data_IF_685264420622
#
_entry.id   IF_685264420622
#
_cell.length_a   1.000
_cell.length_b   1.000
_cell.length_c   1.000
_cell.angle_alpha   90.00
_cell.angle_beta   90.00
_cell.angle_gamma   90.00
#
_symmetry.space_group_name_H-M   'P 1'
#
loop_
_entity.id
_entity.type
_entity.pdbx_description
1 polymer ?
#
# COMPACT_ATOMS: atom_id res chain seq x y z
N UNK A 1 29.76 -2.80 39.03
CA UNK A 1 28.77 -1.85 38.80
C UNK A 1 28.54 -1.50 36.70
N UNK A 2 29.71 -1.33 36.34
CA UNK A 2 29.81 -1.45 34.77
C UNK A 2 29.20 -2.46 34.22
N UNK A 3 29.12 -3.56 34.60
CA UNK A 3 28.62 -4.64 33.42
C UNK A 3 27.48 -5.22 33.91
N UNK A 4 26.36 -4.20 34.70
CA UNK A 4 25.19 -4.27 34.93
C UNK A 4 24.14 -3.34 34.31
N UNK A 5 25.53 -1.99 34.18
CA UNK A 5 25.10 -0.96 33.51
C UNK A 5 24.96 -1.20 31.87
N UNK A 6 25.84 -2.31 31.37
CA UNK A 6 26.03 -3.26 30.36
C UNK A 6 25.01 -3.79 30.32
N UNK A 7 24.32 -4.32 30.55
CA UNK A 7 23.25 -5.48 30.47
C UNK A 7 22.19 -5.08 30.40
N UNK A 8 21.80 -3.68 31.77
CA UNK A 8 21.00 -2.77 31.29
C UNK A 8 20.60 -2.50 30.10
N UNK A 9 21.58 -1.93 29.75
CA UNK A 9 21.71 -0.96 28.50
C UNK A 9 21.62 -1.79 27.20
N UNK A 10 22.15 -2.90 26.78
CA UNK A 10 21.70 -4.36 25.94
C UNK A 10 20.39 -4.62 26.49
N UNK A 11 19.84 -4.94 27.19
CA UNK A 11 18.24 -5.10 27.36
C UNK A 11 17.32 -3.96 26.82
N UNK A 12 17.37 -3.24 27.09
CA UNK A 12 16.72 -1.63 26.69
C UNK A 12 16.71 -1.54 25.22
N UNK A 13 18.05 -2.01 24.44
CA UNK A 13 18.32 -1.67 22.95
C UNK A 13 17.78 -2.68 22.52
N UNK A 14 17.76 -4.43 22.72
CA UNK A 14 17.35 -5.33 22.63
C UNK A 14 15.26 -5.19 22.37
N UNK A 15 15.00 -4.15 23.26
CA UNK A 15 13.90 -4.03 23.87
C UNK A 15 12.98 -2.70 22.60
N UNK A 16 13.77 -1.80 22.16
CA UNK A 16 13.29 -0.65 21.62
C UNK A 16 13.37 -1.55 20.26
N UNK A 17 14.43 -2.22 19.68
CA UNK A 17 13.82 -3.16 18.41
C UNK A 17 13.12 -4.02 18.13
N UNK A 18 12.42 -4.37 19.40
CA UNK A 18 11.45 -5.13 19.19
C UNK A 18 10.33 -4.62 19.05
N UNK A 19 9.93 -2.90 19.66
CA UNK A 19 9.00 -2.67 19.28
C UNK A 19 8.84 -1.76 18.75
N UNK A 20 10.24 -2.00 17.41
CA UNK A 20 10.13 -1.21 15.69
C UNK A 20 8.97 -2.45 15.67
N UNK A 21 7.47 -2.02 15.65
CA UNK A 21 6.36 -2.15 14.77
C UNK A 21 7.01 -1.16 13.46
N UNK A 22 7.64 -2.20 12.60
CA UNK A 22 7.64 -1.24 10.66
C UNK A 22 6.35 -1.07 10.54
N UNK A 23 6.10 0.09 11.04
CA UNK A 23 4.97 0.89 10.08
C UNK A 23 5.32 1.07 8.40
N UNK A 24 5.06 -0.03 7.64
CA UNK A 24 4.93 -0.26 6.55
C UNK A 24 4.21 1.09 6.36
N UNK A 25 4.34 2.45 6.29
CA UNK A 25 3.57 3.56 6.03
C UNK A 25 2.97 2.80 4.68
N UNK A 26 1.57 2.38 5.20
CA UNK A 26 0.45 2.19 4.42
C UNK A 26 -0.16 3.22 3.39
N UNK A 27 0.48 2.82 2.09
CA UNK A 27 -0.30 4.19 1.04
C UNK A 27 -1.51 4.25 0.87
N UNK A 28 -2.04 4.84 1.42
CA UNK A 28 -3.33 5.06 1.52
C UNK A 28 -3.87 5.98 -0.12
N UNK A 29 -4.67 5.89 -0.66
CA UNK A 29 -5.30 6.42 -1.82
C UNK A 29 -5.74 7.73 -1.17
N UNK A 30 -5.70 9.25 -1.13
CA UNK A 30 -6.80 10.09 -1.20
C UNK A 30 -7.46 11.32 -2.25
N UNK A 31 -7.10 10.33 -3.21
CA UNK A 31 -8.14 10.91 -4.38
C UNK A 31 -7.83 10.09 -5.46
N UNK A 32 -8.62 10.45 -6.39
CA UNK A 32 -9.18 9.45 -7.55
C UNK A 32 -8.66 9.89 -8.91
N UNK A 33 -7.95 9.25 -9.48
CA UNK A 33 -7.85 9.70 -11.11
C UNK A 33 -9.20 9.94 -11.92
N UNK A 34 -9.17 11.32 -11.89
CA UNK A 34 -10.26 12.00 -12.81
C UNK A 34 -10.38 11.23 -13.94
N UNK A 35 -9.78 11.06 -15.14
CA UNK A 35 -10.09 11.09 -16.58
C UNK A 35 -9.68 9.55 -16.68
N UNK A 36 -10.10 8.79 -17.44
CA UNK A 36 -10.16 6.84 -17.58
C UNK A 36 -9.06 7.03 -18.37
N UNK A 37 -8.43 5.81 -17.94
CA UNK A 37 -7.06 4.92 -18.66
C UNK A 37 -7.64 3.98 -19.21
N UNK A 38 -6.72 3.88 -20.38
CA UNK A 38 -6.84 2.90 -21.48
C UNK A 38 -6.35 1.61 -20.74
N UNK A 39 -7.18 0.62 -20.64
CA UNK A 39 -6.72 -1.07 -20.17
C UNK A 39 -5.55 -1.69 -20.59
N UNK A 40 -4.99 -0.90 -21.68
CA UNK A 40 -4.10 -1.52 -23.01
C UNK A 40 -2.27 -0.58 -22.32
N UNK A 41 -3.18 0.38 -20.91
CA UNK A 41 -1.60 1.27 -20.75
C UNK A 41 -1.31 0.63 -18.84
N UNK A 42 -2.49 -0.51 -18.21
CA UNK A 42 -2.69 -1.35 -17.16
C UNK A 42 -2.12 -2.34 -16.93
N UNK A 43 -1.10 -3.05 -16.13
CA UNK A 43 -0.43 -3.73 -15.78
C UNK A 43 -1.57 -5.01 -15.24
N UNK A 44 -1.39 -4.45 -13.63
CA UNK A 44 -2.62 -5.26 -12.69
C UNK A 44 -2.98 -3.91 -11.96
N UNK A 45 -3.87 -4.53 -10.85
CA UNK A 45 -4.39 -4.16 -10.23
C UNK A 45 -4.89 -4.46 -8.20
N UNK A 46 -4.65 -3.75 -7.57
CA UNK A 46 -4.68 -4.09 -6.33
C UNK A 46 -6.42 -3.51 -5.34
N UNK A 47 -6.49 -4.07 -4.65
CA UNK A 47 -7.71 -3.27 -3.73
C UNK A 47 -7.30 -2.69 -2.81
N UNK A 48 -7.18 -1.81 -2.42
CA UNK A 48 -6.97 -0.74 -1.21
C UNK A 48 -7.44 -1.66 0.03
N UNK A 49 -6.08 -1.81 1.14
CA UNK A 49 -6.81 -1.93 2.90
C UNK A 49 -7.64 -1.29 3.25
N UNK A 50 -8.75 -1.74 3.61
CA UNK A 50 -10.11 -1.31 4.36
C UNK A 50 -9.54 -0.60 5.18
N UNK A 51 -8.41 -0.55 5.97
CA UNK A 51 -7.96 0.53 6.76
C UNK A 51 -7.88 2.27 6.46
N UNK A 52 -7.92 2.31 5.39
CA UNK A 52 -7.75 3.25 4.30
C UNK A 52 -9.45 4.31 4.29
N UNK A 53 -9.41 5.37 4.68
CA UNK A 53 -10.71 6.12 4.48
C UNK A 53 -11.43 6.17 3.09
N UNK A 54 -10.49 5.94 2.03
CA UNK A 54 -11.34 5.93 1.03
C UNK A 54 -10.84 4.62 0.71
N UNK A 55 -12.25 4.15 -0.21
CA UNK A 55 -12.24 2.97 -1.01
C UNK A 55 -11.59 3.09 -2.53
N UNK A 56 -10.28 2.23 -2.54
CA UNK A 56 -10.27 2.38 -3.75
C UNK A 56 -9.89 1.02 -4.52
N UNK A 57 -9.80 1.14 -5.91
CA UNK A 57 -8.99 0.26 -6.83
C UNK A 57 -7.46 0.70 -6.92
N UNK A 58 -6.32 0.25 -6.76
CA UNK A 58 -5.32 0.51 -7.13
C UNK A 58 -4.49 -0.25 -8.16
N UNK A 59 -4.54 0.39 -9.39
CA UNK A 59 -4.06 0.02 -11.09
C UNK A 59 -2.14 0.50 -10.70
N UNK A 60 -1.62 -0.27 -11.37
CA UNK A 60 -0.21 -0.77 -11.42
C UNK A 60 -0.23 -0.37 -13.09
N UNK A 61 0.63 0.47 -13.78
CA UNK A 61 0.44 0.60 -15.05
C UNK A 61 2.09 0.37 -15.60
N UNK A 62 2.04 -0.11 -17.05
CA UNK A 62 3.25 -0.85 -17.41
C UNK A 62 4.34 0.04 -16.92
N UNK A 63 4.27 0.78 -17.28
CA UNK A 63 5.41 2.49 -16.63
C UNK A 63 5.48 2.16 -14.98
N UNK A 64 5.43 1.02 -14.37
CA UNK A 64 5.01 0.84 -12.70
C UNK A 64 4.24 1.96 -11.88
N UNK A 65 3.39 2.85 -12.28
CA UNK A 65 3.17 4.14 -12.17
C UNK A 65 1.52 3.83 -10.91
N UNK A 66 1.53 3.84 -10.28
CA UNK A 66 0.05 3.61 -9.29
C UNK A 66 -0.91 4.78 -9.67
N UNK A 67 -1.91 4.15 -9.58
CA UNK A 67 -3.18 5.43 -10.25
C UNK A 67 -4.45 5.00 -8.87
N UNK A 68 -4.70 5.86 -8.74
CA UNK A 68 -5.84 5.31 -7.49
C UNK A 68 -7.52 5.75 -8.03
N UNK A 69 -8.19 4.68 -7.97
CA UNK A 69 -9.59 4.21 -9.22
C UNK A 69 -10.44 4.32 -8.06
N UNK A 70 -11.83 4.96 -8.99
CA UNK A 70 -12.86 4.78 -8.09
C UNK A 70 -13.66 3.02 -8.46
N UNK A 71 -13.92 2.46 -7.56
CA UNK A 71 -14.55 1.32 -7.80
C UNK A 71 -15.79 0.99 -8.67
N UNK A 72 -16.57 2.48 -8.68
CA UNK A 72 -17.88 2.44 -9.01
C UNK A 72 -17.70 2.68 -10.12
N UNK A 73 -16.79 3.66 -10.58
CA UNK A 73 -16.44 3.98 -12.67
C UNK A 73 -16.85 2.83 -13.29
N UNK A 74 -17.40 3.01 -14.36
CA UNK A 74 -17.33 1.73 -15.30
C UNK A 74 -16.44 1.41 -16.22
N UNK A 75 -15.30 2.38 -16.62
CA UNK A 75 -14.08 2.35 -16.71
C UNK A 75 -12.99 1.03 -15.67
N UNK A 76 -13.35 1.48 -14.49
CA UNK A 76 -12.61 0.64 -13.86
C UNK A 76 -13.32 -1.07 -13.59
N UNK A 77 -14.92 -1.10 -13.78
CA UNK A 77 -15.51 -2.29 -13.49
C UNK A 77 -14.94 -2.79 -14.58
N UNK A 78 -14.89 -2.07 -15.99
CA UNK A 78 -14.37 -3.21 -16.78
C UNK A 78 -12.57 -3.64 -17.02
N UNK A 79 -12.18 -2.66 -16.20
CA UNK A 79 -10.35 -2.73 -16.37
C UNK A 79 -10.01 -3.82 -15.01
N UNK A 80 -11.17 -4.35 -14.32
CA UNK A 80 -11.04 -5.08 -13.24
C UNK A 80 -11.00 -6.34 -13.94
N UNK A 81 -12.25 -6.73 -14.98
CA UNK A 81 -12.26 -7.90 -15.72
C UNK A 81 -11.28 -8.40 -15.90
N UNK A 82 -10.25 -7.40 -16.92
CA UNK A 82 -9.26 -7.55 -17.65
C UNK A 82 -7.68 -8.12 -17.88
N UNK A 83 -7.69 -7.52 -15.94
CA UNK A 83 -6.10 -7.26 -15.45
C UNK A 83 -6.43 -8.17 -14.17
N UNK A 84 -4.89 -9.16 -14.50
CA UNK A 84 -4.86 -9.56 -12.72
C UNK A 84 -5.04 -9.13 -11.87
N UNK A 85 -5.23 -8.98 -10.29
CA UNK A 85 -5.49 -9.12 -9.28
C UNK A 85 -4.17 -9.63 -8.61
N UNK A 86 -3.21 -8.52 -7.85
CA UNK A 86 -2.19 -8.13 -7.40
C UNK A 86 -1.93 -8.63 -5.49
N UNK A 87 -1.61 -8.95 -4.82
CA UNK A 87 -1.70 -9.32 -3.65
C UNK A 87 -0.65 -8.16 -3.18
#
# INVERSE_FOLDING_TARGET
MAKFAVRVSVLLVLLLVALDESSSNKYCCTRYQQNPVSVKRLKSYTVQDDNCKLRAIIFKTEKNRHICANPEDQWVKIAIQLLPRKH
#
